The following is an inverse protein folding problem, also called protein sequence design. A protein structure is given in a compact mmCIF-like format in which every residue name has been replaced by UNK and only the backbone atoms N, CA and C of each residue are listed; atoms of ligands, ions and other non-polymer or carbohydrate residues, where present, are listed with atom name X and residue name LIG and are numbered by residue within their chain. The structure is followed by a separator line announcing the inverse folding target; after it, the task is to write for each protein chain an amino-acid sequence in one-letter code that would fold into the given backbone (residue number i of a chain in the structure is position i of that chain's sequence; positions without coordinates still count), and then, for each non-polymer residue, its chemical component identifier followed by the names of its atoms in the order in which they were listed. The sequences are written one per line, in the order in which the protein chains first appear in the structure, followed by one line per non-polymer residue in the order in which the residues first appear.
data_IF_389149609685
#
_entry.id   IF_389149609685
#
_cell.length_a   1.000
_cell.length_b   1.000
_cell.length_c   1.000
_cell.angle_alpha   90.00
_cell.angle_beta   90.00
_cell.angle_gamma   90.00
#
_symmetry.space_group_name_H-M   'P 1'
#
loop_
_entity.id
_entity.type
_entity.pdbx_description
1 polymer ?
#
# COMPACT_ATOMS: atom_id res chain seq x y z
N UNK A 1 -3.66 29.84 -0.43
CA UNK A 1 -4.78 28.68 -0.28
C UNK A 1 -5.09 28.17 -1.10
N UNK A 2 -4.54 26.70 -1.06
CA UNK A 2 -5.16 25.76 -2.23
C UNK A 2 -4.92 24.55 -1.73
N UNK A 3 -5.95 23.85 -1.37
CA UNK A 3 -6.34 22.58 -0.52
C UNK A 3 -5.64 20.69 -1.12
N UNK A 4 -5.24 20.68 -0.54
CA UNK A 4 -4.58 19.17 -0.55
C UNK A 4 -5.73 18.40 -0.33
N UNK A 5 -6.14 17.79 -0.83
CA UNK A 5 -7.55 16.53 -0.72
C UNK A 5 -6.59 15.16 -0.52
N UNK A 6 -6.98 14.47 0.77
CA UNK A 6 -6.62 13.08 0.95
C UNK A 6 -6.64 12.03 0.12
N UNK A 7 -5.74 11.10 0.21
CA UNK A 7 -6.11 9.02 -0.08
C UNK A 7 -6.09 9.04 0.91
N UNK A 8 -7.00 8.38 2.00
CA UNK A 8 -6.76 7.51 2.90
C UNK A 8 -6.82 6.25 2.43
N UNK A 9 -5.69 5.17 2.04
CA UNK A 9 -5.44 3.55 2.04
C UNK A 9 -5.66 3.55 3.03
N UNK A 10 -6.86 3.12 3.48
CA UNK A 10 -7.26 2.30 4.72
C UNK A 10 -8.00 1.02 4.68
N UNK A 11 -7.03 -0.64 4.91
CA UNK A 11 -7.53 -1.27 5.73
C UNK A 11 -8.20 -2.64 4.46
N UNK A 12 -7.38 -3.38 4.34
CA UNK A 12 -7.26 -4.58 5.56
C UNK A 12 -8.34 -5.40 5.74
N UNK A 13 -9.33 -6.12 4.35
CA UNK A 13 -9.64 -6.96 4.68
C UNK A 13 -9.72 -8.40 5.53
N UNK A 14 -10.17 -7.88 6.66
CA UNK A 14 -10.01 -9.23 7.93
C UNK A 14 -11.49 -9.50 8.39
N UNK A 15 -12.11 -10.23 7.77
CA UNK A 15 -13.13 -11.42 9.42
C UNK A 15 -13.74 -12.36 8.79
N UNK A 16 -13.27 -13.52 8.68
CA UNK A 16 -14.42 -14.98 8.52
C UNK A 16 -14.75 -14.85 9.72
N UNK A 17 -16.19 -14.08 9.78
CA UNK A 17 -16.88 -14.58 11.18
C UNK A 17 -16.89 -16.48 11.02
N UNK A 18 -15.82 -16.59 12.11
CA UNK A 18 -16.20 -18.72 12.89
C UNK A 18 -17.06 -18.10 14.01
N UNK A 19 -17.90 -17.80 14.52
CA UNK A 19 -18.69 -18.23 15.81
C UNK A 19 -18.67 -19.67 15.85
N UNK A 20 -17.92 -20.37 16.76
CA UNK A 20 -18.17 -21.47 17.19
C UNK A 20 -18.51 -21.95 19.05
N UNK A 21 -19.09 -22.22 19.24
CA UNK A 21 -19.28 -22.91 20.83
C UNK A 21 -18.85 -22.55 21.74
N UNK A 22 -19.05 -22.59 22.89
CA UNK A 22 -18.83 -22.54 24.25
C UNK A 22 -17.98 -23.77 24.18
N UNK A 23 -16.79 -23.94 25.47
CA UNK A 23 -16.30 -25.03 25.66
C UNK A 23 -15.45 -24.55 27.59
N UNK A 24 -16.64 -24.82 28.59
CA UNK A 24 -16.25 -24.79 29.84
C UNK A 24 -14.53 -25.19 30.16
N UNK A 25 -13.92 -24.22 30.21
CA UNK A 25 -12.24 -24.86 30.59
C UNK A 25 -11.32 -23.43 31.41
N UNK A 26 -11.96 -23.99 32.90
CA UNK A 26 -11.26 -23.12 33.81
C UNK A 26 -10.12 -22.08 33.50
N UNK A 27 -10.86 -21.08 33.35
CA UNK A 27 -10.06 -19.76 32.32
C UNK A 27 -9.42 -19.06 33.58
N UNK A 28 -8.22 -18.91 33.81
CA UNK A 28 -7.57 -17.45 34.40
C UNK A 28 -8.65 -16.65 34.14
N UNK A 29 -9.53 -15.78 34.88
CA UNK A 29 -9.73 -14.30 34.77
C UNK A 29 -8.87 -14.06 33.85
N UNK A 30 -9.57 -13.33 32.55
CA UNK A 30 -8.66 -11.95 32.10
C UNK A 30 -8.36 -10.84 33.30
N UNK A 31 -7.27 -10.67 32.85
CA UNK A 31 -6.72 -9.76 34.44
C UNK A 31 -5.28 -8.82 33.77
N UNK A 32 -5.29 -7.95 33.88
CA UNK A 32 -4.04 -6.64 33.65
C UNK A 32 -4.24 -6.60 32.32
N UNK A 33 -3.66 -6.42 31.57
CA UNK A 33 -3.79 -5.59 30.19
C UNK A 33 -4.72 -6.73 28.98
N UNK A 34 -4.88 -7.65 29.46
CA UNK A 34 -5.52 -8.85 28.64
C UNK A 34 -7.11 -8.39 29.11
N UNK A 35 -7.33 -7.86 30.35
CA UNK A 35 -8.94 -7.15 30.96
C UNK A 35 -9.02 -5.86 30.38
N UNK A 36 -8.32 -4.81 29.60
CA UNK A 36 -8.58 -3.56 29.06
C UNK A 36 -9.26 -3.47 27.83
N UNK A 37 -10.12 -2.88 27.74
CA UNK A 37 -9.87 -2.73 26.31
C UNK A 37 -8.92 -2.48 25.00
N UNK A 38 -9.06 -2.64 23.74
CA UNK A 38 -8.09 -2.34 22.89
C UNK A 38 -7.62 -0.79 22.89
N UNK A 39 -8.48 -0.04 23.11
CA UNK A 39 -8.19 1.74 22.81
C UNK A 39 -7.17 1.96 23.97
N UNK A 40 -7.70 1.27 25.56
CA UNK A 40 -6.51 1.27 26.57
C UNK A 40 -5.92 0.68 26.61
N UNK A 41 -5.21 -0.18 25.76
CA UNK A 41 -4.17 -1.48 25.72
C UNK A 41 -2.95 -0.33 24.52
N UNK A 42 -3.51 0.41 23.61
CA UNK A 42 -3.13 0.89 22.74
C UNK A 42 -2.55 2.10 23.28
N UNK A 43 -3.14 2.80 23.78
CA UNK A 43 -2.81 3.88 24.85
C UNK A 43 -1.36 4.27 25.80
N UNK A 44 -1.84 2.78 26.33
CA UNK A 44 -0.88 2.32 27.52
C UNK A 44 0.58 1.67 26.48
N UNK A 45 0.70 1.48 25.84
CA UNK A 45 1.44 0.78 24.73
C UNK A 45 2.25 2.10 24.36
N UNK A 46 1.67 3.10 23.36
CA UNK A 46 1.87 3.92 22.94
C UNK A 46 2.18 4.86 24.09
N UNK A 47 1.85 5.38 25.33
CA UNK A 47 2.99 5.93 26.20
C UNK A 47 4.16 4.97 27.06
N UNK A 48 4.31 3.93 26.87
CA UNK A 48 5.26 3.11 26.92
C UNK A 48 6.44 2.90 25.95
N UNK A 49 6.06 3.43 24.97
CA UNK A 49 7.30 3.25 23.61
C UNK A 49 7.68 4.94 24.20
N UNK A 50 6.90 6.14 23.95
CA UNK A 50 7.42 6.85 24.17
C UNK A 50 7.86 7.46 25.26
N UNK A 51 7.83 7.23 26.21
CA UNK A 51 8.75 6.77 27.86
C UNK A 51 10.18 5.83 27.48
N UNK A 52 9.98 5.00 26.62
CA UNK A 52 11.40 4.31 26.91
C UNK A 52 11.75 5.39 26.03
N UNK A 53 11.78 5.72 24.68
CA UNK A 53 12.43 6.87 24.13
C UNK A 53 12.98 8.19 24.95
N UNK A 54 12.34 8.56 26.04
CA UNK A 54 12.30 9.88 26.30
C UNK A 54 12.97 9.56 27.52
N UNK A 55 13.65 7.91 28.20
CA UNK A 55 14.41 7.96 29.11
C UNK A 55 15.13 7.07 28.60
N UNK A 56 16.11 7.11 27.12
CA UNK A 56 17.01 6.36 26.38
C UNK A 56 17.00 5.21 27.18
N UNK A 57 16.00 3.98 27.75
CA UNK A 57 16.10 2.74 27.34
C UNK A 57 15.65 2.35 26.23
N UNK A 58 15.37 2.87 25.35
CA UNK A 58 15.24 2.67 23.76
C UNK A 58 16.10 2.97 22.88
N UNK A 59 16.54 2.05 21.86
CA UNK A 59 17.40 2.06 20.83
C UNK A 59 16.58 3.06 19.83
N UNK A 60 17.68 4.43 19.80
CA UNK A 60 17.43 5.40 18.89
C UNK A 60 17.27 5.13 17.66
N UNK A 61 16.67 5.45 16.43
CA UNK A 61 16.84 4.71 15.35
C UNK A 61 17.31 5.88 14.08
N UNK A 62 18.96 5.94 14.36
CA UNK A 62 19.62 6.89 13.77
C UNK A 62 19.62 7.01 12.28
N UNK A 63 19.98 7.73 11.67
CA UNK A 63 19.59 7.77 10.21
C UNK A 63 20.99 7.23 9.63
N UNK A 64 21.99 7.19 10.30
CA UNK A 64 23.24 6.06 10.18
C UNK A 64 23.26 4.85 9.83
N UNK A 65 22.22 4.43 11.16
CA UNK A 65 22.20 3.45 11.50
C UNK A 65 21.10 2.59 10.77
N UNK A 66 20.17 2.94 10.63
CA UNK A 66 19.27 3.07 9.41
C UNK A 66 19.40 2.75 7.79
N UNK A 67 20.81 3.70 7.63
CA UNK A 67 21.42 3.51 6.00
C UNK A 67 22.49 2.41 6.45
N UNK A 68 22.99 1.90 7.26
CA UNK A 68 23.65 0.90 7.13
C UNK A 68 23.06 -0.22 7.58
N UNK A 69 21.54 -0.77 8.03
CA UNK A 69 20.90 -1.55 8.34
C UNK A 69 20.55 -2.12 7.06
N UNK A 70 19.91 -0.81 5.72
CA UNK A 70 19.44 -0.59 4.11
C UNK A 70 20.67 -1.03 3.77
N UNK A 71 22.11 -0.81 3.83
CA UNK A 71 23.03 -1.14 2.90
C UNK A 71 23.68 -2.69 3.15
N UNK A 72 23.21 -2.69 4.18
CA UNK A 72 23.75 -4.94 5.08
C UNK A 72 22.42 -5.79 4.61
N UNK A 73 20.80 -5.16 4.38
CA UNK A 73 20.04 -5.64 3.44
C UNK A 73 20.14 -5.48 2.12
N UNK A 74 20.96 -4.98 1.43
CA UNK A 74 21.04 -4.82 0.45
C UNK A 74 22.40 -5.82 -0.63
N UNK A 75 23.04 -5.40 0.68
CA UNK A 75 24.53 -6.40 -0.64
C UNK A 75 23.88 -8.07 0.15
N UNK A 76 22.96 -8.24 0.94
CA UNK A 76 22.61 -9.64 1.11
C UNK A 76 21.81 -10.23 0.28
N UNK A 77 20.99 -9.51 -0.11
CA UNK A 77 20.21 -9.44 -1.75
C UNK A 77 20.67 -9.40 -2.81
N UNK A 78 21.55 -8.52 -2.86
CA UNK A 78 22.54 -8.18 -4.32
C UNK A 78 23.89 -9.13 -4.84
N UNK A 79 23.75 -10.31 -4.22
CA UNK A 79 24.87 -11.30 -4.16
C UNK A 79 24.50 -11.97 -5.82
N UNK A 80 23.22 -12.25 -5.64
CA UNK A 80 22.86 -13.04 -7.04
C UNK A 80 22.65 -12.00 -8.17
N UNK A 81 23.58 -11.49 -8.74
CA UNK A 81 22.85 -10.40 -10.23
C UNK A 81 21.91 -10.83 -11.16
N UNK A 82 22.36 -12.46 -11.33
CA UNK A 82 21.51 -13.20 -12.32
C UNK A 82 20.31 -12.85 -12.10
N UNK A 83 19.57 -13.50 -10.92
CA UNK A 83 18.01 -13.59 -10.11
C UNK A 83 18.05 -12.15 -10.33
N UNK A 84 18.34 -11.14 -9.78
CA UNK A 84 18.18 -9.73 -9.46
C UNK A 84 18.02 -9.26 -11.04
N UNK A 85 18.69 -9.26 -12.21
CA UNK A 85 18.56 -8.87 -13.30
C UNK A 85 16.94 -9.57 -13.65
N UNK A 86 16.45 -10.94 -13.43
CA UNK A 86 15.69 -11.43 -13.85
C UNK A 86 14.43 -10.87 -13.36
N UNK A 87 14.43 -10.77 -11.93
CA UNK A 87 13.14 -9.71 -11.50
C UNK A 87 13.10 -8.31 -11.69
N UNK A 88 14.38 -7.86 -12.19
CA UNK A 88 14.16 -6.16 -12.74
C UNK A 88 13.45 -6.20 -13.72
N UNK A 89 13.93 -7.34 -15.06
CA UNK A 89 13.42 -7.11 -16.37
C UNK A 89 12.04 -7.60 -16.31
N UNK A 90 11.43 -8.83 -15.21
CA UNK A 90 9.86 -9.06 -15.13
C UNK A 90 9.41 -7.89 -14.69
N UNK A 91 9.91 -7.22 -14.24
CA UNK A 91 9.13 -6.05 -13.73
C UNK A 91 9.17 -4.96 -14.19
N UNK A 92 10.35 -4.43 -15.36
CA UNK A 92 10.22 -3.91 -16.70
C UNK A 92 8.81 -4.33 -17.25
N UNK A 93 8.88 -5.76 -17.75
CA UNK A 93 7.82 -6.07 -18.58
C UNK A 93 6.62 -6.01 -18.50
N UNK A 94 6.35 -6.26 -17.22
CA UNK A 94 4.78 -6.25 -16.44
C UNK A 94 4.68 -4.60 -16.57
N UNK A 95 5.69 -3.53 -16.39
CA UNK A 95 5.18 -2.16 -16.36
C UNK A 95 4.92 -2.03 -18.02
N UNK A 96 5.53 -2.55 -18.53
CA UNK A 96 5.17 -2.04 -20.40
C UNK A 96 4.34 -2.62 -20.63
N UNK A 97 3.99 -3.94 -20.28
CA UNK A 97 2.85 -4.40 -20.63
C UNK A 97 1.36 -3.69 -20.67
N UNK A 98 1.18 -3.27 -19.02
CA UNK A 98 0.53 -2.48 -18.47
C UNK A 98 0.41 -1.08 -18.98
N UNK A 99 1.13 -0.27 -19.55
CA UNK A 99 1.45 0.98 -20.18
C UNK A 99 1.28 0.85 -21.59
N UNK A 100 1.28 -0.58 -22.46
CA UNK A 100 0.53 -1.06 -23.37
C UNK A 100 -0.70 -1.24 -23.57
N UNK A 101 -1.63 -1.64 -22.36
CA UNK A 101 -2.74 -1.98 -22.32
C UNK A 101 -3.63 -0.54 -22.51
N UNK A 102 -2.53 0.63 -21.86
CA UNK A 102 -3.39 1.71 -21.35
C UNK A 102 -3.78 2.81 -22.71
N UNK A 103 -2.54 2.14 -23.35
CA UNK A 103 -1.88 3.20 -24.93
C UNK A 103 -3.22 2.54 -25.51
N UNK A 104 -3.49 1.36 -25.36
CA UNK A 104 -4.63 0.87 -26.86
C UNK A 104 -5.93 1.26 -26.58
N UNK A 105 -6.14 1.40 -24.93
CA UNK A 105 -7.57 1.85 -24.37
C UNK A 105 -7.69 3.34 -24.96
N UNK A 106 -6.55 4.03 -24.61
CA UNK A 106 -6.83 5.56 -24.56
C UNK A 106 -6.84 5.81 -26.29
N UNK A 107 -5.78 4.97 -27.52
CA UNK A 107 -5.87 5.12 -28.35
C UNK A 107 -7.33 4.90 -29.30
N UNK A 108 -8.27 3.42 -28.61
CA UNK A 108 -9.55 3.23 -28.83
C UNK A 108 -10.55 4.20 -28.56
N UNK A 109 -9.99 4.62 -27.54
CA UNK A 109 -10.82 5.75 -27.23
C UNK A 109 -10.87 6.99 -27.65
N UNK A 110 -9.94 7.36 -28.72
CA UNK A 110 -9.89 8.15 -29.58
C UNK A 110 -10.23 7.87 -30.92
N UNK A 111 -10.24 7.08 -31.56
CA UNK A 111 -10.74 6.69 -32.79
C UNK A 111 -11.76 6.61 -32.55
N UNK A 112 -12.76 6.02 -31.78
CA UNK A 112 -14.49 6.22 -31.71
C UNK A 112 -14.90 7.67 -32.02
N UNK A 113 -14.28 8.79 -31.82
CA UNK A 113 -14.56 10.23 -31.55
C UNK A 113 -14.84 11.23 -32.86
N UNK A 114 -14.11 10.52 -33.91
CA UNK A 114 -13.95 11.42 -35.08
C UNK A 114 -15.19 11.09 -36.21
N UNK A 115 -16.57 11.44 -36.00
CA UNK A 115 -17.58 11.66 -36.85
C UNK A 115 -18.19 12.22 -37.04
N UNK A 116 -18.07 13.80 -36.39
CA UNK A 116 -18.94 14.76 -36.48
C UNK A 116 -18.26 16.30 -37.14
N UNK A 117 -18.75 16.43 -37.43
CA UNK A 117 -18.06 18.39 -38.88
C UNK A 117 -17.26 18.01 -39.46
N UNK A 118 -18.12 18.20 -40.84
CA UNK A 118 -18.87 19.25 -41.24
C UNK A 118 -18.76 19.93 -42.82
N UNK A 119 -19.68 20.28 -43.40
CA UNK A 119 -19.55 21.02 -44.61
C UNK A 119 -20.98 20.35 -45.45
N UNK A 120 -22.23 21.48 -45.46
CA UNK A 120 -22.23 22.61 -46.13
C UNK A 120 -22.38 22.84 -47.43
N UNK A 121 -23.73 23.42 -48.30
CA UNK A 121 -24.02 23.72 -49.47
C UNK A 121 -23.98 22.91 -50.69
N UNK A 122 -24.52 22.99 -51.54
CA UNK A 122 -25.11 24.31 -52.77
C UNK A 122 -26.61 23.48 -53.23
N UNK A 123 -26.89 23.93 -53.85
CA UNK A 123 -28.28 24.00 -55.07
C UNK A 123 -28.10 23.35 -56.21
N UNK A 124 -28.93 21.77 -56.45
CA UNK A 124 -29.64 21.92 -58.28
C UNK A 124 -30.76 21.22 -58.52
N UNK A 125 -31.58 21.92 -59.41
CA UNK A 125 -32.85 21.26 -60.06
C UNK A 125 -32.27 20.00 -60.72
N UNK A 126 -34.05 19.74 -60.82
CA UNK A 126 -34.19 18.71 -61.75
C UNK A 126 -35.97 18.51 -61.59
#
# INVERSE_FOLDING_TARGET
MASNQGNEQGKGAGSSQKTSESGSAKGTSKRGFAAMNEEQQREIASKGGQAAHQKGTAHEFDSEEARRAGQKGGEAVSRNREHMAEIGRKGGESRQSAQRANESRSTAARSGGTGRQGGKDEDDKG
#
